data_IF_201877217157
#
_entry.id   IF_201877217157
#
_cell.length_a   1.000
_cell.length_b   1.000
_cell.length_c   1.000
_cell.angle_alpha   90.00
_cell.angle_beta   90.00
_cell.angle_gamma   90.00
#
_symmetry.space_group_name_H-M   'P 1'
#
loop_
_entity.id
_entity.type
_entity.pdbx_description
1 polymer ?
#
# COMPACT_ATOMS: atom_id res chain seq x y z
N UNK A 1 -34.42 6.39 -0.11
CA UNK A 1 -33.91 5.33 0.56
C UNK A 1 -32.30 5.62 0.28
N UNK A 2 -31.54 6.45 0.63
CA UNK A 2 -29.89 6.64 0.17
C UNK A 2 -29.39 5.59 0.74
N UNK A 3 -28.24 5.10 0.05
CA UNK A 3 -26.84 4.65 -0.18
C UNK A 3 -26.85 3.97 0.96
N UNK A 4 -26.71 2.37 1.13
CA UNK A 4 -25.38 1.47 2.02
C UNK A 4 -24.45 0.71 1.01
N UNK A 5 -23.85 1.41 0.26
CA UNK A 5 -22.99 1.11 -0.55
C UNK A 5 -21.87 1.34 0.04
N UNK A 6 -21.34 2.96 0.59
CA UNK A 6 -20.02 3.00 1.06
C UNK A 6 -19.43 2.07 2.05
N UNK A 7 -20.32 1.20 2.66
CA UNK A 7 -19.51 -0.24 3.49
C UNK A 7 -18.11 -1.13 2.58
N UNK A 8 -18.86 -1.07 1.88
CA UNK A 8 -18.31 -2.25 0.73
C UNK A 8 -16.83 -1.97 -0.20
N UNK A 9 -16.82 -0.84 -0.60
CA UNK A 9 -15.73 0.01 -1.19
C UNK A 9 -14.55 -0.09 0.38
N UNK A 10 -14.80 0.89 1.23
CA UNK A 10 -14.11 1.04 2.27
C UNK A 10 -13.73 -0.14 2.59
N UNK A 11 -14.48 -1.73 3.03
CA UNK A 11 -13.87 -2.85 3.16
C UNK A 11 -12.65 -3.19 2.97
N UNK A 12 -12.55 -3.37 1.59
CA UNK A 12 -11.81 -3.91 0.21
C UNK A 12 -10.44 -3.29 0.73
N UNK A 13 -10.19 -1.56 0.77
CA UNK A 13 -9.16 -0.99 0.69
C UNK A 13 -8.52 -1.03 2.36
N UNK A 14 -9.54 -1.29 3.12
CA UNK A 14 -8.89 -1.60 4.67
C UNK A 14 -8.30 -3.11 4.71
N UNK A 15 -9.11 -3.57 4.16
CA UNK A 15 -8.21 -5.24 3.75
C UNK A 15 -6.92 -5.23 3.07
N UNK A 16 -6.98 -4.10 2.32
CA UNK A 16 -5.54 -4.25 1.49
C UNK A 16 -4.27 -3.85 2.05
N UNK A 17 -4.61 -2.18 3.36
CA UNK A 17 -3.88 -1.75 4.06
C UNK A 17 -3.63 -2.68 5.22
N UNK A 18 -4.18 -3.48 5.93
CA UNK A 18 -4.05 -4.44 6.95
C UNK A 18 -3.04 -5.61 6.35
N UNK A 19 -3.69 -5.67 4.78
CA UNK A 19 -2.39 -6.72 3.90
C UNK A 19 -0.74 -5.87 4.14
N UNK A 20 -0.74 -4.93 3.70
CA UNK A 20 0.18 -4.05 3.40
C UNK A 20 1.47 -3.46 5.04
N UNK A 21 0.36 -3.11 6.11
CA UNK A 21 1.15 -3.16 7.14
C UNK A 21 1.46 -4.51 7.58
N UNK A 22 0.92 -5.56 7.64
CA UNK A 22 1.52 -7.00 7.77
C UNK A 22 2.62 -7.90 7.20
N UNK A 23 2.43 -6.95 6.30
CA UNK A 23 3.33 -7.19 5.29
C UNK A 23 5.19 -6.66 4.95
N UNK A 24 4.58 -5.18 5.84
CA UNK A 24 5.83 -4.17 6.04
C UNK A 24 6.39 -4.74 7.64
N UNK A 25 5.50 -5.00 8.28
CA UNK A 25 5.70 -5.52 9.54
C UNK A 25 6.85 -7.10 9.75
N UNK A 26 6.20 -7.99 9.16
CA UNK A 26 6.97 -9.36 9.28
C UNK A 26 8.25 -8.79 7.93
N UNK A 27 8.33 -8.13 6.90
CA UNK A 27 9.68 -7.58 6.25
C UNK A 27 10.87 -7.31 7.45
N UNK A 28 9.90 -6.07 8.29
CA UNK A 28 11.14 -5.42 9.45
C UNK A 28 11.21 -6.61 10.29
N UNK A 29 10.60 -7.46 10.86
CA UNK A 29 11.05 -8.65 11.70
C UNK A 29 11.98 -9.75 11.02
N UNK A 30 12.00 -9.51 9.82
CA UNK A 30 12.61 -10.69 9.01
C UNK A 30 14.20 -9.99 9.36
N UNK A 31 14.06 -8.81 8.84
CA UNK A 31 14.86 -7.61 9.31
C UNK A 31 15.96 -7.54 10.52
N UNK A 32 15.33 -7.44 11.53
CA UNK A 32 16.02 -7.41 12.73
C UNK A 32 16.39 -9.12 12.90
N UNK A 33 15.89 -9.90 12.43
CA UNK A 33 16.49 -11.57 13.11
C UNK A 33 17.79 -11.69 12.15
N UNK A 34 17.61 -10.95 10.86
CA UNK A 34 18.77 -11.15 9.92
C UNK A 34 19.76 -10.10 10.48
N UNK A 35 19.71 -9.59 11.04
CA UNK A 35 20.76 -8.44 11.55
C UNK A 35 21.67 -8.28 12.85
N UNK A 36 20.70 -9.79 14.29
CA UNK A 36 21.18 -9.82 14.97
C UNK A 36 20.97 -11.85 15.17
N UNK A 37 21.56 -12.50 13.88
CA UNK A 37 21.79 -13.92 13.89
C UNK A 37 22.76 -14.61 14.19
N UNK A 38 21.54 -15.35 15.34
CA UNK A 38 22.43 -16.77 15.93
C UNK A 38 21.47 -18.34 15.54
N UNK A 39 22.90 -18.76 15.92
CA UNK A 39 22.40 -20.70 15.13
C UNK A 39 20.61 -21.16 15.43
N UNK A 40 20.15 -20.65 16.74
CA UNK A 40 19.05 -20.96 17.25
C UNK A 40 17.79 -20.22 16.72
N UNK A 41 18.42 -19.04 16.18
CA UNK A 41 17.18 -18.48 15.28
C UNK A 41 17.39 -18.61 13.84
N UNK A 42 17.56 -19.79 13.38
CA UNK A 42 17.60 -20.31 12.11
C UNK A 42 15.72 -20.59 11.66
N UNK A 43 15.34 -21.20 12.58
CA UNK A 43 13.81 -21.57 12.49
C UNK A 43 12.95 -20.85 12.49
N UNK A 44 13.09 -19.52 13.28
CA UNK A 44 12.53 -18.57 13.30
C UNK A 44 13.00 -17.34 11.87
N UNK A 45 13.90 -17.48 11.20
CA UNK A 45 14.48 -16.79 10.23
C UNK A 45 13.56 -17.69 8.92
N UNK A 46 14.02 -18.84 8.86
CA UNK A 46 13.10 -19.77 7.85
C UNK A 46 11.37 -19.25 7.95
N UNK A 47 10.44 -19.11 9.23
CA UNK A 47 9.32 -18.37 9.28
C UNK A 47 9.12 -17.20 9.17
N UNK A 48 9.78 -16.23 9.12
CA UNK A 48 9.41 -14.70 8.68
C UNK A 48 9.73 -14.81 7.21
N UNK A 49 10.73 -15.61 6.15
CA UNK A 49 10.97 -15.47 4.97
C UNK A 49 9.46 -15.77 4.68
N UNK A 50 8.72 -17.47 4.74
CA UNK A 50 7.98 -17.78 3.95
C UNK A 50 6.98 -16.66 4.67
N UNK A 51 7.10 -15.87 5.78
CA UNK A 51 6.06 -14.87 5.67
C UNK A 51 5.68 -13.63 4.56
N UNK A 52 7.09 -13.22 4.70
CA UNK A 52 7.24 -12.18 3.60
C UNK A 52 6.68 -12.55 2.40
N UNK A 53 7.02 -14.07 1.79
CA UNK A 53 6.50 -14.62 0.48
C UNK A 53 4.89 -15.14 0.73
N UNK A 54 4.71 -15.23 1.55
CA UNK A 54 2.99 -15.94 1.58
C UNK A 54 2.29 -14.24 1.22
N UNK A 55 3.13 -12.84 1.99
CA UNK A 55 2.39 -11.59 1.96
C UNK A 55 2.58 -11.29 0.65
N UNK A 56 3.30 -11.74 0.06
CA UNK A 56 3.76 -11.13 -1.43
C UNK A 56 3.10 -11.92 -2.53
N UNK A 57 2.39 -13.01 -2.07
CA UNK A 57 1.89 -13.95 -2.68
C UNK A 57 0.20 -13.21 -2.45
N UNK A 58 -0.06 -13.24 -1.94
CA UNK A 58 -1.29 -12.51 -1.15
C UNK A 58 -1.95 -11.06 -1.59
N UNK A 59 -0.38 -10.41 -1.75
CA UNK A 59 -0.70 -9.16 -2.36
C UNK A 59 -1.22 -8.75 -4.10
N UNK A 60 -0.30 -9.74 -4.43
CA UNK A 60 -0.49 -10.05 -5.77
C UNK A 60 -2.05 -10.66 -6.00
N UNK A 61 -2.62 -12.00 -5.43
CA UNK A 61 -3.92 -12.40 -5.41
C UNK A 61 -5.24 -11.21 -5.35
N UNK A 62 -4.61 -10.17 -4.72
CA UNK A 62 -5.56 -8.93 -4.19
C UNK A 62 -5.48 -7.79 -5.43
N UNK A 63 -4.55 -7.94 -6.06
CA UNK A 63 -4.12 -6.65 -7.56
C UNK A 63 -5.32 -6.91 -8.08
N UNK A 64 -5.82 -7.77 -8.80
CA UNK A 64 -7.48 -7.53 -9.88
C UNK A 64 -8.51 -7.07 -8.75
N UNK A 65 -8.51 -6.99 -7.52
CA UNK A 65 -9.92 -6.43 -7.14
C UNK A 65 -9.65 -4.50 -6.75
N UNK A 66 -8.74 -3.93 -7.50
CA UNK A 66 -8.52 -2.86 -7.60
C UNK A 66 -8.06 -2.80 -9.32
N UNK A 67 -8.60 -2.93 -10.05
CA UNK A 67 -8.35 -2.81 -11.74
C UNK A 67 -8.72 -1.60 -12.15
N UNK A 68 -9.94 -1.41 -11.27
CA UNK A 68 -11.50 -0.11 -11.52
C UNK A 68 -10.37 1.09 -11.19
N UNK A 69 -9.42 1.27 -10.44
CA UNK A 69 -8.87 2.26 -10.04
C UNK A 69 -7.46 2.36 -10.64
N UNK A 70 -7.78 3.68 -11.56
CA UNK A 70 -6.17 4.27 -12.09
C UNK A 70 -6.19 5.23 -11.73
N UNK A 71 -4.60 5.76 -11.29
CA UNK A 71 -3.80 6.09 -10.39
C UNK A 71 -3.30 6.85 -11.80
N UNK A 72 -3.02 8.36 -11.67
CA UNK A 72 -1.85 9.32 -12.62
C UNK A 72 -0.61 8.86 -12.26
N UNK A 73 0.64 9.09 -13.15
CA UNK A 73 1.46 8.48 -13.28
C UNK A 73 2.62 9.77 -12.02
N UNK A 74 1.73 10.70 -12.60
CA UNK A 74 2.50 11.80 -11.76
C UNK A 74 2.10 11.98 -10.36
N UNK A 75 1.20 11.58 -9.95
CA UNK A 75 1.16 11.11 -8.42
C UNK A 75 2.15 10.01 -8.03
N UNK A 76 2.77 9.21 -8.81
CA UNK A 76 4.13 8.75 -8.16
C UNK A 76 5.15 9.64 -8.05
N UNK A 77 5.72 10.13 -8.56
CA UNK A 77 6.43 11.42 -8.34
C UNK A 77 6.38 12.06 -6.97
N UNK A 78 5.00 12.41 -6.96
CA UNK A 78 4.77 12.64 -5.36
C UNK A 78 5.30 11.62 -3.86
N UNK A 79 4.86 10.77 -4.06
CA UNK A 79 4.90 9.47 -3.55
C UNK A 79 6.49 9.28 -3.67
N UNK A 80 7.43 9.12 -4.37
CA UNK A 80 8.44 8.90 -4.14
C UNK A 80 9.41 9.80 -3.56
N UNK A 81 8.87 11.35 -3.95
CA UNK A 81 9.26 12.09 -3.07
C UNK A 81 9.16 11.88 -1.60
N UNK A 82 7.99 11.42 -0.73
CA UNK A 82 7.62 11.26 0.58
C UNK A 82 7.02 12.45 0.53
N UNK A 83 6.24 13.05 -0.18
CA UNK A 83 5.31 14.06 -0.41
C UNK A 83 3.78 13.29 0.16
N UNK A 84 3.03 14.70 0.65
CA UNK A 84 1.53 14.42 0.65
C UNK A 84 1.17 13.60 -0.71
N UNK A 85 0.49 12.72 -1.16
CA UNK A 85 -0.09 13.13 -2.34
C UNK A 85 -1.47 13.66 -2.62
N UNK A 86 -2.12 13.98 -1.81
CA UNK A 86 -2.84 15.50 -1.37
C UNK A 86 -2.62 16.65 -1.97
N UNK A 87 -1.48 16.86 -2.09
CA UNK A 87 -0.90 18.03 -2.59
C UNK A 87 -0.89 18.04 -4.49
N UNK A 88 -0.92 16.78 -4.95
CA UNK A 88 -1.14 16.64 -6.43
C UNK A 88 -2.37 17.17 -6.80
N UNK A 89 -3.49 16.44 -5.68
CA UNK A 89 -5.10 16.77 -5.96
C UNK A 89 -5.58 18.16 -5.89
N UNK A 90 -4.38 18.88 -4.87
CA UNK A 90 -4.48 20.44 -4.73
C UNK A 90 -4.08 21.15 -5.92
N UNK A 91 -2.58 20.51 -6.45
CA UNK A 91 -2.30 20.89 -7.64
C UNK A 91 -3.19 21.47 -9.05
N UNK A 92 -3.48 19.90 -9.32
CA UNK A 92 -5.25 19.67 -10.40
C UNK A 92 -5.85 20.54 -10.30
N UNK A 93 -6.45 20.92 -9.12
CA UNK A 93 -7.69 22.18 -8.65
C UNK A 93 -7.17 23.08 -8.82
N UNK A 94 -6.01 24.00 -8.92
CA UNK A 94 -5.30 24.91 -8.86
C UNK A 94 -4.89 25.14 -10.56
N UNK A 95 -4.66 24.67 -11.18
CA UNK A 95 -3.99 24.28 -12.50
C UNK A 95 -5.68 24.76 -12.95
N UNK A 96 -6.78 23.44 -12.83
CA UNK A 96 -7.99 24.03 -13.35
C UNK A 96 -8.67 25.01 -13.36
N UNK A 97 -8.89 25.36 -12.41
CA UNK A 97 -9.30 26.95 -11.83
C UNK A 97 -8.57 27.92 -12.71
N UNK A 98 -7.38 27.90 -13.08
CA UNK A 98 -6.72 28.84 -13.49
C UNK A 98 -6.82 28.76 -15.12
N UNK A 99 -6.77 27.95 -16.10
CA UNK A 99 -7.29 27.65 -17.12
C UNK A 99 -8.72 27.84 -17.45
N UNK A 100 -9.58 27.67 -16.35
CA UNK A 100 -10.62 28.17 -16.48
C UNK A 100 -11.36 29.68 -16.41
N UNK A 101 -10.34 30.39 -16.20
CA UNK A 101 -9.90 32.12 -15.68
C UNK A 101 -10.16 32.39 -17.46
N UNK A 102 -8.98 31.96 -17.62
CA UNK A 102 -8.47 32.10 -19.16
C UNK A 102 -9.29 31.87 -20.02
#
# INVERSE_FOLDING_TARGET
MENNDSSSTGSRFDNLEQCLESFIENSRQLCMVASDFQASSQTVLNQKIQAVLGGLQELSAKHSKFNDIKIPVELLDYVDAGKNPQLYTKDCIEKTLIRNKE
#
